data_IF_216311947555
#
_entry.id   IF_216311947555
#
_cell.length_a   1.000
_cell.length_b   1.000
_cell.length_c   1.000
_cell.angle_alpha   90.00
_cell.angle_beta   90.00
_cell.angle_gamma   90.00
#
_symmetry.space_group_name_H-M   'P 1'
#
loop_
_entity.id
_entity.type
_entity.pdbx_description
1 polymer ?
#
# COMPACT_ATOMS: atom_id res chain seq x y z
N UNK A 1 -9.47 -6.49 -11.56
CA UNK A 1 -8.00 -5.55 -11.60
C UNK A 1 -9.09 -4.67 -11.95
N UNK A 2 -8.90 -3.37 -11.35
CA UNK A 2 -9.69 -1.93 -11.63
C UNK A 2 -8.47 -1.24 -12.40
N UNK A 3 -8.64 -1.23 -13.16
CA UNK A 3 -7.70 -0.37 -14.65
C UNK A 3 -7.40 0.96 -14.66
N UNK A 4 -9.46 1.53 -14.19
CA UNK A 4 -8.96 2.86 -13.70
C UNK A 4 -7.76 3.75 -13.09
N UNK A 5 -7.30 2.65 -11.77
CA UNK A 5 -6.51 2.75 -10.29
C UNK A 5 -5.46 3.09 -11.25
N UNK A 6 -5.06 1.76 -12.10
CA UNK A 6 -3.56 1.74 -12.62
C UNK A 6 -3.02 3.05 -13.55
N UNK A 7 -4.19 3.11 -14.52
CA UNK A 7 -3.91 4.64 -15.21
C UNK A 7 -3.67 5.53 -14.44
N UNK A 8 -4.85 5.79 -13.47
CA UNK A 8 -4.11 7.15 -13.04
C UNK A 8 -2.65 7.27 -12.61
N UNK A 9 -2.35 5.90 -11.66
CA UNK A 9 -0.95 6.37 -11.53
C UNK A 9 0.04 6.17 -12.40
N UNK A 10 -0.15 5.46 -13.91
CA UNK A 10 0.67 5.65 -15.00
C UNK A 10 1.03 6.87 -15.53
N UNK A 11 -0.03 7.48 -15.47
CA UNK A 11 -0.47 9.37 -16.26
C UNK A 11 0.06 10.13 -15.31
N UNK A 12 0.04 9.83 -14.38
CA UNK A 12 0.38 10.98 -13.01
C UNK A 12 1.66 10.87 -12.36
N UNK A 13 2.70 9.76 -12.66
CA UNK A 13 4.14 9.08 -12.57
C UNK A 13 4.56 10.33 -13.23
N UNK A 14 5.92 10.77 -12.84
CA UNK A 14 6.99 11.41 -13.59
C UNK A 14 7.95 10.26 -14.56
N UNK A 15 8.95 10.65 -14.82
CA UNK A 15 9.93 9.77 -15.53
C UNK A 15 10.82 9.17 -14.83
N UNK A 16 11.34 9.68 -13.54
CA UNK A 16 11.85 8.93 -12.54
C UNK A 16 11.07 7.97 -10.83
N UNK A 17 9.62 8.28 -11.16
CA UNK A 17 9.08 7.22 -10.58
C UNK A 17 8.84 5.15 -11.35
N UNK A 18 9.23 4.59 -10.40
CA UNK A 18 8.99 3.05 -10.74
C UNK A 18 8.02 2.69 -10.14
N UNK A 19 7.11 2.35 -11.30
CA UNK A 19 5.62 1.42 -10.93
C UNK A 19 5.86 -0.28 -11.33
N UNK A 20 5.65 -1.28 -9.92
CA UNK A 20 5.50 -2.69 -10.10
C UNK A 20 3.67 -2.54 -9.68
N UNK A 21 3.71 -3.38 -10.79
CA UNK A 21 2.12 -3.65 -10.99
C UNK A 21 2.36 -5.47 -10.00
N UNK A 22 1.48 -5.76 -8.98
CA UNK A 22 1.21 -7.21 -8.58
C UNK A 22 -0.52 -7.57 -8.55
N UNK A 23 -0.41 -8.16 -9.39
CA UNK A 23 -1.53 -9.14 -9.51
C UNK A 23 -2.21 -10.02 -8.62
N UNK A 24 -2.91 -9.75 -7.09
CA UNK A 24 -2.95 -10.65 -6.48
C UNK A 24 -3.96 -11.58 -6.90
N UNK A 25 -4.96 -11.77 -7.58
CA UNK A 25 -6.12 -12.20 -8.36
C UNK A 25 -5.61 -13.47 -9.01
N UNK A 26 -4.47 -13.70 -9.73
CA UNK A 26 -3.72 -14.44 -10.59
C UNK A 26 -2.16 -15.03 -10.26
N UNK A 27 -1.59 -14.40 -9.27
CA UNK A 27 -0.40 -14.54 -8.91
C UNK A 27 0.35 -14.36 -7.44
N UNK A 28 -0.98 -14.72 -6.57
CA UNK A 28 -1.29 -14.03 -5.23
C UNK A 28 -0.31 -14.95 -4.12
N UNK A 29 0.66 -16.39 -4.75
CA UNK A 29 1.73 -17.04 -4.11
C UNK A 29 3.08 -16.48 -3.92
N UNK A 30 3.47 -15.54 -5.05
CA UNK A 30 4.25 -14.99 -5.66
C UNK A 30 4.43 -13.61 -4.96
N UNK A 31 3.58 -13.48 -4.06
CA UNK A 31 3.45 -11.75 -3.77
C UNK A 31 3.22 -11.85 -2.09
N UNK A 32 2.75 -13.08 -1.41
CA UNK A 32 2.17 -13.31 -0.36
C UNK A 32 3.34 -12.54 0.57
N UNK A 33 4.23 -12.37 0.47
CA UNK A 33 5.54 -11.71 1.34
C UNK A 33 4.86 -10.40 1.50
N UNK A 34 4.90 -9.71 0.44
CA UNK A 34 4.18 -8.17 0.06
C UNK A 34 2.90 -7.99 0.75
N UNK A 35 2.51 -8.84 0.42
CA UNK A 35 0.78 -8.60 1.24
C UNK A 35 0.86 -8.79 2.67
N UNK A 36 1.93 -9.45 3.42
CA UNK A 36 1.99 -9.54 4.74
C UNK A 36 2.65 -8.55 5.11
N UNK A 37 3.57 -8.19 4.53
CA UNK A 37 4.88 -6.97 4.55
C UNK A 37 3.73 -5.83 5.21
N UNK A 38 3.24 -4.87 3.86
CA UNK A 38 2.34 -3.81 3.25
C UNK A 38 0.65 -4.17 4.37
N UNK A 39 0.41 -5.10 4.81
CA UNK A 39 -1.29 -5.10 5.29
C UNK A 39 -2.11 -5.16 4.30
N UNK A 40 -1.96 -5.73 3.13
CA UNK A 40 -3.02 -5.73 2.17
C UNK A 40 -3.73 -6.51 2.37
N UNK A 41 -5.06 -5.29 2.73
CA UNK A 41 -6.65 -6.18 2.99
C UNK A 41 -7.68 -6.25 2.16
N UNK A 42 -7.07 -5.35 0.66
CA UNK A 42 -8.61 -4.45 0.20
C UNK A 42 -7.62 -4.82 -1.00
N UNK A 43 -8.16 -4.87 -2.38
CA UNK A 43 -7.82 -4.87 -3.77
C UNK A 43 -8.68 -3.49 -4.14
N UNK A 44 -8.04 -2.30 -5.41
CA UNK A 44 -6.68 -1.91 -5.53
C UNK A 44 -5.91 -1.38 -4.26
N UNK A 45 -4.61 -1.73 -3.69
CA UNK A 45 -4.10 -1.19 -3.00
C UNK A 45 -2.76 -0.40 -3.53
N UNK A 46 -2.58 0.64 -3.10
CA UNK A 46 -1.07 1.40 -3.60
C UNK A 46 -0.42 1.50 -2.87
N UNK A 47 1.24 1.35 -2.79
CA UNK A 47 2.18 1.43 -1.50
C UNK A 47 3.43 1.88 -2.16
N UNK A 48 3.65 3.01 -1.75
CA UNK A 48 4.69 4.41 -2.16
C UNK A 48 5.76 4.37 -1.29
N UNK A 49 7.06 4.33 -1.70
CA UNK A 49 7.82 4.15 -0.65
C UNK A 49 8.56 2.89 0.63
N UNK A 50 7.37 2.17 0.32
CA UNK A 50 7.39 1.16 1.60
C UNK A 50 6.89 2.28 3.21
N UNK A 51 6.32 3.41 3.04
CA UNK A 51 5.89 4.04 3.97
C UNK A 51 4.42 4.77 3.90
N UNK A 52 3.56 4.49 2.49
CA UNK A 52 2.26 5.40 2.18
C UNK A 52 1.51 4.01 2.01
N UNK A 53 -0.15 3.63 2.44
CA UNK A 53 -0.64 2.91 2.04
C UNK A 53 -2.13 3.09 1.88
N UNK A 54 -2.99 3.45 -0.23
CA UNK A 54 -3.61 3.95 -0.48
C UNK A 54 -4.29 2.88 -0.39
N UNK A 55 -5.63 2.90 0.29
CA UNK A 55 -6.63 1.46 -0.26
C UNK A 55 -7.73 1.62 -1.07
N UNK A 56 -7.88 1.42 -1.67
CA UNK A 56 -9.15 1.56 -2.53
C UNK A 56 -8.51 2.27 -3.67
N UNK A 57 -10.07 3.01 -4.58
CA UNK A 57 -10.03 3.71 -5.39
C UNK A 57 -9.34 5.24 -5.02
N UNK A 58 -8.30 5.35 -5.46
CA UNK A 58 -8.53 7.18 -5.14
C UNK A 58 -9.57 8.12 -5.70
N UNK A 59 -10.00 8.89 -4.42
CA UNK A 59 -10.79 10.25 -4.80
C UNK A 59 -10.55 11.76 -4.98
N UNK A 60 -8.97 11.53 -5.62
CA UNK A 60 -8.08 12.66 -5.87
C UNK A 60 -7.55 12.27 -6.88
N UNK A 61 -7.12 13.70 -7.39
CA UNK A 61 -5.90 13.39 -8.93
C UNK A 61 -4.96 13.02 -8.54
N UNK A 62 -4.40 12.00 -8.97
CA UNK A 62 -2.70 11.44 -9.10
C UNK A 62 -1.76 12.75 -9.65
N UNK A 63 -0.91 12.48 -9.18
CA UNK A 63 0.29 14.14 -9.51
C UNK A 63 1.75 13.66 -8.86
N UNK A 64 2.16 13.62 -9.52
CA UNK A 64 4.00 13.30 -8.85
C UNK A 64 4.47 14.92 -9.19
N UNK A 65 4.64 15.08 -7.21
CA UNK A 65 5.49 16.27 -6.26
C UNK A 65 4.97 15.91 -5.52
N UNK A 66 6.11 17.13 -4.67
CA UNK A 66 6.56 16.96 -3.16
C UNK A 66 5.46 17.22 -2.42
N UNK A 67 4.41 18.07 -2.51
CA UNK A 67 3.04 18.75 -2.04
C UNK A 67 2.47 17.21 -2.20
N UNK A 68 1.98 17.01 -3.03
CA UNK A 68 1.15 15.74 -3.25
C UNK A 68 2.16 14.53 -2.20
N UNK A 69 3.14 14.11 -2.42
CA UNK A 69 3.98 13.48 -1.70
C UNK A 69 3.81 13.42 -0.28
N UNK A 70 3.76 14.90 0.18
CA UNK A 70 3.68 15.29 1.38
C UNK A 70 1.82 15.35 2.86
N UNK A 71 1.47 15.43 1.35
CA UNK A 71 -0.24 15.03 1.22
C UNK A 71 -0.53 13.81 1.59
N UNK A 72 0.19 12.71 0.74
CA UNK A 72 0.02 11.40 0.93
C UNK A 72 0.38 10.95 2.45
N UNK A 73 1.70 11.07 2.57
CA UNK A 73 2.00 10.86 3.76
C UNK A 73 1.94 10.99 4.65
N UNK A 74 1.10 12.41 4.97
CA UNK A 74 0.17 12.89 6.16
C UNK A 74 -1.14 12.10 6.45
N UNK A 75 -1.76 12.04 5.16
CA UNK A 75 -3.01 11.23 5.13
C UNK A 75 -3.16 9.70 4.90
N UNK A 76 -2.30 9.24 4.65
CA UNK A 76 -2.37 7.68 3.99
C UNK A 76 -1.01 7.14 4.82
N UNK A 77 -0.36 7.01 5.95
CA UNK A 77 0.95 6.00 6.53
C UNK A 77 0.69 5.14 6.34
N UNK A 78 1.73 4.42 6.11
CA UNK A 78 1.73 2.97 6.02
C UNK A 78 1.66 2.44 7.73
N UNK A 79 0.93 2.13 8.75
CA UNK A 79 0.77 1.85 9.93
C UNK A 79 1.44 0.55 10.07
N UNK A 80 2.60 0.73 11.02
CA UNK A 80 3.30 -0.47 11.23
C UNK A 80 2.42 -1.94 11.91
N UNK A 81 2.79 -3.33 11.40
CA UNK A 81 1.90 -3.85 11.86
C UNK A 81 2.38 -3.58 13.45
N UNK A 82 1.09 -3.86 14.02
CA UNK A 82 1.40 -3.78 15.32
C UNK A 82 0.81 -5.71 15.34
N UNK A 83 2.60 -5.56 16.12
CA UNK A 83 3.01 -7.19 16.60
C UNK A 83 1.93 -6.75 18.05
N UNK A 84 0.77 -7.49 18.09
CA UNK A 84 0.28 -7.60 19.24
C UNK A 84 0.99 -8.46 20.24
N UNK A 85 1.84 -7.91 21.32
CA UNK A 85 2.81 -8.86 22.12
C UNK A 85 2.28 -10.05 22.84
N UNK A 86 3.25 -11.49 22.56
CA UNK A 86 2.71 -12.33 22.83
C UNK A 86 2.37 -11.84 24.22
N UNK A 87 1.07 -12.08 24.98
CA UNK A 87 0.58 -12.16 25.64
C UNK A 87 1.04 -13.33 26.79
N UNK A 88 1.48 -12.81 28.20
CA UNK A 88 2.60 -13.22 29.03
C UNK A 88 1.60 -14.20 29.23
N UNK A 89 1.64 -15.31 29.70
CA UNK A 89 0.91 -16.33 29.89
C UNK A 89 1.36 -16.18 31.26
N UNK A 90 0.20 -15.90 32.68
CA UNK A 90 0.55 -15.95 33.73
C UNK A 90 -0.67 -17.22 33.96
N UNK A 91 0.00 -18.01 34.29
CA UNK A 91 -1.19 -19.27 34.47
C UNK A 91 -0.15 -19.96 35.97
N UNK A 92 -0.25 -20.40 36.97
CA UNK A 92 -0.44 -20.52 38.42
C UNK A 92 0.31 -19.40 39.14
N UNK A 93 -0.03 -19.94 40.46
CA UNK A 93 -0.33 -20.73 41.21
C UNK A 93 -0.97 -19.69 42.75
#
# INVERSE_FOLDING_TARGET
MCREVLTAVEVGKCASCELTERNLARDFASHKEAVGQYDVRSVPTIVIDGCIKVEGRPEFPWMCGDEFYEFLHRHYPLKPRNNVRPTSNRRSS
#
